data_IF_279418446348
#
_entry.id   IF_279418446348
#
_cell.length_a   1.000
_cell.length_b   1.000
_cell.length_c   1.000
_cell.angle_alpha   90.00
_cell.angle_beta   90.00
_cell.angle_gamma   90.00
#
_symmetry.space_group_name_H-M   'P 1'
#
loop_
_entity.id
_entity.type
_entity.pdbx_description
1 polymer ?
#
# COMPACT_ATOMS: atom_id res chain seq x y z
N UNK A 1 -5.16 -23.08 4.32
CA UNK A 1 -6.03 -21.53 4.29
C UNK A 1 -4.86 -20.56 4.80
N UNK A 2 -4.92 -19.57 3.84
CA UNK A 2 -4.09 -18.27 4.01
C UNK A 2 -3.87 -18.40 5.85
N UNK A 3 -2.55 -17.62 5.92
CA UNK A 3 -2.17 -17.38 7.13
C UNK A 3 -2.90 -15.97 7.94
N UNK A 4 -2.79 -15.59 9.13
CA UNK A 4 -3.57 -14.80 9.71
C UNK A 4 -2.88 -13.71 8.99
N UNK A 5 -1.88 -13.71 8.75
CA UNK A 5 -1.31 -12.20 7.98
C UNK A 5 -1.36 -12.10 6.46
N UNK A 6 -1.60 -12.87 6.01
CA UNK A 6 -2.11 -13.23 4.83
C UNK A 6 -3.63 -12.61 4.08
N UNK A 7 -4.37 -12.90 5.65
CA UNK A 7 -5.19 -12.49 5.59
C UNK A 7 -5.56 -10.47 5.96
N UNK A 8 -5.01 -10.60 7.03
CA UNK A 8 -4.87 -8.90 7.21
C UNK A 8 -4.39 -8.14 6.33
N UNK A 9 -3.29 -8.89 5.43
CA UNK A 9 -2.43 -8.05 4.29
C UNK A 9 -3.56 -7.88 3.05
N UNK A 10 -4.27 -8.92 2.96
CA UNK A 10 -5.45 -9.32 1.84
C UNK A 10 -6.40 -7.49 2.11
N UNK A 11 -7.09 -7.73 3.66
CA UNK A 11 -8.31 -6.97 4.11
C UNK A 11 -7.71 -5.42 3.53
N UNK A 12 -6.37 -5.38 4.09
CA UNK A 12 -6.21 -3.73 4.10
C UNK A 12 -5.75 -3.50 2.64
N UNK A 13 -5.31 -3.99 1.96
CA UNK A 13 -4.85 -3.44 0.46
C UNK A 13 -6.35 -3.87 0.03
N UNK A 14 -7.12 -4.41 0.03
CA UNK A 14 -8.62 -4.33 -0.29
C UNK A 14 -9.70 -3.24 0.02
N UNK A 15 -9.18 -2.31 1.09
CA UNK A 15 -9.82 -1.11 1.84
C UNK A 15 -8.72 0.03 1.12
N UNK A 16 -7.80 -0.01 0.88
CA UNK A 16 -6.45 0.89 0.24
C UNK A 16 -6.78 1.22 -1.20
N UNK A 17 -6.87 -0.05 -1.94
CA UNK A 17 -7.09 -0.07 -3.14
C UNK A 17 -8.14 0.87 -3.66
N UNK A 18 -9.18 0.70 -2.73
CA UNK A 18 -11.04 1.80 -2.81
C UNK A 18 -10.27 2.99 -2.61
N UNK A 19 -9.52 4.04 -1.66
CA UNK A 19 -9.29 4.90 -2.03
C UNK A 19 -8.35 5.70 -3.24
N UNK A 20 -9.08 6.49 -3.76
CA UNK A 20 -8.64 7.63 -4.92
C UNK A 20 -7.74 8.48 -4.56
N UNK A 21 -6.30 8.08 -4.85
CA UNK A 21 -5.06 8.72 -4.67
C UNK A 21 -4.15 9.12 -5.37
N UNK A 22 -4.93 8.93 -6.86
CA UNK A 22 -4.48 8.99 -7.92
C UNK A 22 -3.36 11.02 -7.89
N UNK A 23 -2.06 10.92 -8.51
CA UNK A 23 -1.51 12.09 -8.52
C UNK A 23 -1.64 12.74 -9.48
N UNK A 24 -1.03 14.08 -9.19
CA UNK A 24 -2.38 15.12 -10.80
C UNK A 24 -0.88 16.02 -10.37
N UNK A 25 0.20 15.58 -11.19
CA UNK A 25 1.64 17.04 -11.35
C UNK A 25 1.37 18.25 -12.07
N UNK A 26 0.35 18.61 -12.30
CA UNK A 26 -0.41 19.91 -12.78
C UNK A 26 -0.40 20.75 -10.70
N UNK A 27 -1.24 20.25 -9.99
CA UNK A 27 -1.02 20.54 -8.97
C UNK A 27 -0.20 20.92 -8.17
N UNK A 28 1.15 20.03 -8.27
CA UNK A 28 2.29 19.97 -7.57
C UNK A 28 2.74 21.54 -6.96
N UNK A 29 2.86 22.29 -8.04
CA UNK A 29 2.97 23.84 -7.97
C UNK A 29 2.31 24.45 -6.66
N UNK A 30 1.15 23.91 -6.59
CA UNK A 30 0.30 24.87 -5.86
C UNK A 30 -0.27 24.02 -4.28
N UNK A 31 0.33 22.67 -4.37
CA UNK A 31 0.15 22.04 -2.79
C UNK A 31 0.66 20.21 -3.33
N UNK A 32 1.38 20.04 -1.90
CA UNK A 32 1.27 18.78 -1.33
C UNK A 32 0.59 18.25 -0.49
N UNK A 33 -0.03 16.92 -0.31
CA UNK A 33 -0.38 16.01 -1.65
C UNK A 33 -1.01 16.63 -2.77
N UNK A 34 -0.78 16.34 -3.85
CA UNK A 34 -1.06 17.05 -5.21
C UNK A 34 -2.97 16.46 -5.39
N UNK A 35 -3.35 15.57 -4.58
CA UNK A 35 -4.83 15.42 -4.37
C UNK A 35 -5.66 14.99 -3.46
N UNK A 36 -6.82 15.38 -2.85
CA UNK A 36 -6.89 14.94 -1.33
C UNK A 36 -6.74 14.05 -1.15
N UNK A 37 -7.40 12.90 -1.90
CA UNK A 37 -7.64 11.56 -1.53
C UNK A 37 -6.09 10.95 -1.05
N UNK A 38 -4.71 11.47 -1.27
CA UNK A 38 -3.41 11.12 -0.67
C UNK A 38 -3.80 11.42 0.43
N UNK A 39 -3.66 12.87 1.34
CA UNK A 39 -4.30 12.90 2.19
C UNK A 39 -5.17 11.99 3.14
N UNK A 40 -6.18 12.03 2.74
CA UNK A 40 -7.40 11.02 3.31
C UNK A 40 -6.84 9.52 3.79
N UNK A 41 -6.36 9.11 2.31
CA UNK A 41 -5.63 7.78 2.86
C UNK A 41 -4.24 7.79 3.97
N UNK A 42 -3.40 9.00 3.68
CA UNK A 42 -2.66 9.28 5.32
C UNK A 42 -3.15 9.21 6.43
N UNK A 43 -4.08 9.87 6.37
CA UNK A 43 -5.13 10.18 7.92
C UNK A 43 -5.41 8.93 8.12
N UNK A 44 -6.09 7.98 7.44
CA UNK A 44 -6.43 6.39 7.45
C UNK A 44 -4.94 5.60 8.24
N UNK A 45 -4.21 5.92 7.16
CA UNK A 45 -3.04 4.40 7.70
C UNK A 45 -2.55 5.28 8.99
N UNK A 46 -2.49 6.69 9.77
CA UNK A 46 -1.94 7.18 10.76
C UNK A 46 -3.15 6.74 11.70
N UNK A 47 -4.37 6.85 11.83
CA UNK A 47 -5.58 6.63 12.22
C UNK A 47 -5.57 5.31 13.04
N UNK A 48 -5.44 4.52 11.93
CA UNK A 48 -5.71 2.65 11.88
C UNK A 48 -3.91 2.16 12.87
N UNK A 49 -2.46 3.00 12.89
CA UNK A 49 -0.95 2.79 13.36
C UNK A 49 -1.82 3.12 14.63
N UNK A 50 -2.12 4.40 15.01
CA UNK A 50 -2.52 5.06 16.45
C UNK A 50 -3.51 3.91 16.94
N UNK A 51 -4.64 3.31 16.59
CA UNK A 51 -5.07 2.64 17.28
C UNK A 51 -5.04 0.84 17.83
N UNK A 52 -3.52 0.80 16.76
CA UNK A 52 -3.19 -0.48 17.72
C UNK A 52 -2.32 0.15 18.39
N UNK A 53 -2.20 1.10 18.93
CA UNK A 53 -1.04 1.63 20.52
C UNK A 53 0.33 2.12 20.19
N UNK A 54 0.54 2.51 18.61
CA UNK A 54 1.80 3.25 18.12
C UNK A 54 1.53 4.86 18.93
N UNK A 55 2.63 5.35 19.42
CA UNK A 55 2.35 6.61 20.26
C UNK A 55 3.29 7.51 19.66
N UNK A 56 3.86 7.42 19.00
CA UNK A 56 5.72 7.83 18.41
C UNK A 56 5.13 8.31 16.45
N UNK A 57 3.94 9.15 16.34
CA UNK A 57 2.82 9.16 15.08
C UNK A 57 3.76 10.95 14.64
N UNK A 58 3.75 11.24 13.54
CA UNK A 58 4.07 12.58 12.76
C UNK A 58 3.58 12.10 11.45
N UNK A 59 2.47 13.68 11.22
CA UNK A 59 1.89 13.68 10.25
C UNK A 59 2.48 15.22 9.78
N UNK A 60 2.66 15.27 8.57
CA UNK A 60 3.23 16.25 8.27
C UNK A 60 2.24 17.32 7.50
N UNK A 61 1.88 18.60 7.03
CA UNK A 61 0.94 19.00 5.93
C UNK A 61 1.20 18.85 4.70
N UNK A 62 2.80 18.23 3.87
CA UNK A 62 3.01 18.52 2.53
C UNK A 62 3.22 16.44 2.45
N UNK A 63 1.99 15.65 2.74
CA UNK A 63 1.97 14.55 2.77
C UNK A 63 2.79 13.45 3.28
N UNK A 64 3.26 13.68 4.54
CA UNK A 64 4.13 12.36 4.92
C UNK A 64 4.13 12.09 6.37
N UNK A 65 3.59 10.87 6.50
CA UNK A 65 3.58 9.77 7.58
C UNK A 65 4.81 9.26 8.30
N UNK A 66 5.19 9.55 9.57
CA UNK A 66 6.11 8.86 9.78
C UNK A 66 5.50 8.32 11.38
N UNK A 67 5.58 6.73 11.90
CA UNK A 67 5.33 6.07 12.61
C UNK A 67 6.13 5.36 13.43
N UNK A 68 6.65 5.88 14.15
CA UNK A 68 7.84 4.97 15.10
C UNK A 68 7.87 3.75 16.11
N UNK A 69 8.04 2.70 15.89
CA UNK A 69 7.76 1.56 16.84
C UNK A 69 9.09 1.55 17.62
N UNK A 70 9.21 1.56 19.16
CA UNK A 70 9.82 1.69 19.97
C UNK A 70 11.15 0.19 19.80
N UNK A 71 12.41 0.72 20.53
CA UNK A 71 13.01 -0.80 20.58
C UNK A 71 12.88 -1.20 21.15
N UNK A 72 13.15 -2.74 21.44
CA UNK A 72 12.77 -3.82 22.53
C UNK A 72 14.28 -4.48 22.91
N UNK A 73 15.00 -4.05 22.81
CA UNK A 73 16.26 -4.76 23.15
C UNK A 73 17.02 -3.35 23.89
N UNK A 74 18.12 -4.21 24.93
CA UNK A 74 19.17 -3.13 25.38
C UNK A 74 19.87 -2.60 25.22
N UNK A 75 20.28 -3.13 24.01
CA UNK A 75 21.62 -2.43 23.51
C UNK A 75 21.35 -1.57 22.12
N UNK A 76 22.17 -1.18 21.79
CA UNK A 76 22.58 0.20 20.26
C UNK A 76 22.61 -0.46 19.26
N UNK A 77 21.77 -0.09 18.43
CA UNK A 77 21.47 -0.93 16.92
C UNK A 77 21.07 0.22 16.13
N UNK A 78 21.05 0.26 14.74
CA UNK A 78 20.80 1.51 14.01
C UNK A 78 19.65 1.45 13.43
N UNK A 79 18.53 2.50 13.73
CA UNK A 79 17.42 2.63 12.79
C UNK A 79 16.84 2.16 11.74
N UNK A 80 16.31 1.43 11.44
CA UNK A 80 15.70 0.90 10.07
C UNK A 80 14.31 1.70 9.65
N UNK A 81 14.33 2.12 8.45
CA UNK A 81 12.76 2.57 7.51
C UNK A 81 12.22 1.51 6.68
N UNK A 82 11.19 1.57 6.86
CA UNK A 82 10.44 0.91 5.46
C UNK A 82 9.46 2.15 5.07
N UNK A 83 9.42 2.36 3.97
CA UNK A 83 8.76 3.32 3.31
C UNK A 83 8.00 2.58 2.24
N UNK A 84 6.65 3.28 2.02
CA UNK A 84 5.93 2.77 0.94
C UNK A 84 5.43 4.22 0.27
N UNK A 85 4.86 4.49 -0.59
CA UNK A 85 4.14 6.01 -1.29
C UNK A 85 2.21 5.43 -1.51
N UNK A 86 1.65 6.73 -1.31
CA UNK A 86 -0.10 6.47 -1.08
C UNK A 86 -0.60 6.45 -2.40
N UNK A 87 -0.07 7.58 -3.45
CA UNK A 87 -0.24 7.76 -4.68
C UNK A 87 -0.27 6.57 -5.72
N UNK A 88 -1.35 6.75 -6.84
CA UNK A 88 -1.12 6.18 -8.40
C UNK A 88 -0.50 6.97 -9.08
N UNK A 89 -0.33 6.35 -9.89
CA UNK A 89 -0.35 6.79 -11.39
C UNK A 89 -1.27 7.43 -12.24
N UNK A 90 -1.24 8.41 -13.03
CA UNK A 90 -2.07 9.02 -13.90
C UNK A 90 -2.47 8.48 -15.43
N UNK A 91 -1.33 7.79 -15.55
CA UNK A 91 -1.71 6.76 -16.98
C UNK A 91 -3.12 6.36 -17.19
N UNK A 92 -3.73 6.00 -16.39
CA UNK A 92 -4.93 4.86 -15.90
C UNK A 92 -5.59 5.80 -15.10
N UNK A 93 -7.03 5.71 -15.53
CA UNK A 93 -7.93 6.05 -14.13
C UNK A 93 -7.27 5.40 -13.25
N UNK A 94 -7.27 5.79 -11.83
CA UNK A 94 -7.35 5.15 -10.40
C UNK A 94 -8.31 5.38 -9.68
N UNK A 95 -9.36 6.00 -10.24
CA UNK A 95 -10.53 6.50 -9.50
C UNK A 95 -11.43 5.44 -9.30
N UNK A 96 -12.66 4.56 -8.43
CA UNK A 96 -13.32 4.17 -8.29
C UNK A 96 -13.13 2.59 -8.81
N UNK A 97 -11.66 2.10 -8.41
CA UNK A 97 -11.11 0.68 -8.36
C UNK A 97 -12.19 -0.37 -7.84
N UNK A 98 -12.51 -1.06 -9.23
CA UNK A 98 -13.50 -2.51 -8.13
C UNK A 98 -12.71 -3.48 -8.44
N UNK A 99 -11.85 -4.02 -7.65
CA UNK A 99 -11.22 -5.27 -7.51
C UNK A 99 -12.03 -6.64 -7.32
N UNK A 100 -11.39 -7.86 -7.89
CA UNK A 100 -11.96 -8.77 -7.56
C UNK A 100 -10.77 -9.58 -6.80
N UNK A 101 -11.25 -11.24 -6.50
CA UNK A 101 -9.96 -11.51 -5.38
C UNK A 101 -10.20 -13.14 -7.07
N UNK A 102 -9.35 -13.58 -6.72
CA UNK A 102 -9.19 -15.02 -7.41
C UNK A 102 -8.39 -15.75 -6.52
N UNK A 103 -9.49 -16.62 -5.82
CA UNK A 103 -8.96 -17.65 -5.13
C UNK A 103 -8.27 -19.22 -5.82
N UNK A 104 -6.87 -19.43 -5.93
CA UNK A 104 -6.18 -20.87 -6.14
C UNK A 104 -6.40 -20.48 -7.83
N UNK A 105 -5.70 -19.61 -8.34
CA UNK A 105 -5.87 -19.16 -9.77
C UNK A 105 -5.30 -20.54 -10.69
N UNK A 106 -6.31 -21.03 -11.76
CA UNK A 106 -6.24 -22.17 -12.51
C UNK A 106 -5.23 -22.31 -13.48
N UNK A 107 -4.55 -21.12 -13.99
CA UNK A 107 -3.66 -20.84 -14.93
C UNK A 107 -4.72 -20.41 -16.36
N UNK A 108 -6.00 -20.78 -16.45
CA UNK A 108 -7.13 -19.42 -17.33
C UNK A 108 -6.62 -18.28 -17.60
N UNK A 109 -7.08 -17.84 -18.98
CA UNK A 109 -7.44 -16.49 -18.95
C UNK A 109 -8.39 -16.14 -17.90
N UNK A 110 -8.19 -14.58 -17.86
CA UNK A 110 -8.72 -13.74 -16.68
C UNK A 110 -9.81 -13.04 -17.22
N UNK A 111 -11.11 -13.20 -17.08
CA UNK A 111 -11.80 -11.82 -17.84
C UNK A 111 -12.64 -10.97 -16.72
N UNK A 112 -11.88 -9.72 -16.87
CA UNK A 112 -11.83 -8.38 -16.39
C UNK A 112 -13.46 -8.07 -16.18
N UNK A 113 -13.67 -8.27 -18.02
CA UNK A 113 -15.15 -7.54 -18.07
C UNK A 113 -15.68 -8.03 -19.78
N UNK A 114 -16.98 -7.39 -19.87
CA UNK A 114 -17.12 -8.02 -21.49
C UNK A 114 -16.46 -7.30 -22.93
N UNK A 115 -15.42 -6.53 -22.54
CA UNK A 115 -13.97 -6.03 -23.33
C UNK A 115 -13.00 -6.60 -23.00
N UNK A 116 -12.67 -6.38 -21.94
CA UNK A 116 -11.00 -6.91 -21.63
C UNK A 116 -10.90 -7.98 -20.78
N UNK A 117 -9.88 -9.13 -21.17
CA UNK A 117 -9.41 -10.38 -20.55
C UNK A 117 -8.04 -10.15 -20.60
N UNK A 118 -7.36 -10.53 -19.61
CA UNK A 118 -5.89 -10.76 -19.26
C UNK A 118 -5.52 -12.12 -19.87
N UNK A 119 -4.92 -12.21 -21.15
CA UNK A 119 -4.76 -13.13 -22.10
C UNK A 119 -3.13 -13.73 -21.65
N UNK A 120 -3.28 -15.38 -21.40
CA UNK A 120 -2.12 -16.20 -20.81
C UNK A 120 -0.96 -16.06 -21.69
N UNK A 121 -1.50 -16.16 -22.85
CA UNK A 121 -0.16 -15.61 -24.10
C UNK A 121 0.54 -14.08 -24.45
N UNK A 122 -0.07 -13.70 -23.40
CA UNK A 122 0.25 -12.35 -23.67
C UNK A 122 0.75 -11.88 -22.45
N UNK A 123 1.18 -12.82 -21.18
CA UNK A 123 1.14 -12.53 -19.60
C UNK A 123 1.95 -14.11 -19.66
N UNK A 124 2.90 -14.55 -20.30
CA UNK A 124 3.74 -15.91 -19.51
C UNK A 124 4.09 -15.66 -18.35
N UNK A 125 4.30 -15.11 -17.41
CA UNK A 125 4.36 -14.68 -16.22
C UNK A 125 3.23 -15.43 -15.12
N UNK A 126 1.91 -15.37 -15.74
CA UNK A 126 0.68 -16.06 -15.03
C UNK A 126 1.06 -17.67 -14.78
N UNK A 127 1.31 -17.87 -15.02
CA UNK A 127 2.29 -19.81 -15.25
C UNK A 127 2.74 -19.76 -14.08
N UNK A 128 3.67 -18.53 -13.53
CA UNK A 128 3.93 -19.09 -12.47
C UNK A 128 3.11 -18.95 -10.90
N UNK A 129 1.69 -18.17 -11.33
CA UNK A 129 0.78 -18.09 -10.30
C UNK A 129 0.06 -19.05 -9.79
N UNK A 130 0.16 -19.98 -10.78
CA UNK A 130 -1.14 -21.18 -10.55
C UNK A 130 -0.88 -21.68 -9.30
N UNK A 131 -2.21 -21.84 -9.00
CA UNK A 131 -2.88 -21.89 -7.20
C UNK A 131 -2.47 -20.52 -6.10
N UNK A 132 -2.65 -19.85 -6.59
CA UNK A 132 -2.29 -18.30 -5.82
C UNK A 132 -3.15 -17.64 -5.83
N UNK A 133 -3.15 -16.69 -4.76
CA UNK A 133 -4.67 -15.81 -5.09
C UNK A 133 -4.65 -14.55 -5.60
N UNK A 134 -4.85 -14.13 -6.24
CA UNK A 134 -4.65 -13.08 -7.25
C UNK A 134 -5.80 -12.24 -7.06
N UNK A 135 -5.35 -10.79 -7.12
CA UNK A 135 -6.47 -9.57 -7.14
C UNK A 135 -6.31 -8.76 -8.22
N UNK A 136 -7.40 -8.56 -9.20
CA UNK A 136 -7.68 -8.23 -10.57
C UNK A 136 -8.56 -6.81 -10.56
N UNK A 137 -8.27 -5.80 -11.54
CA UNK A 137 -9.64 -5.26 -11.44
C UNK A 137 -10.87 -5.57 -12.31
N UNK A 138 -11.73 -4.47 -12.77
CA UNK A 138 -12.46 -5.01 -13.42
C UNK A 138 -12.75 -4.21 -14.98
N UNK A 139 -10.95 -4.13 -15.15
CA UNK A 139 -10.57 -3.37 -16.69
C UNK A 139 -11.23 -2.25 -16.44
N UNK A 140 -11.23 -1.20 -15.80
CA UNK A 140 -11.82 -0.50 -15.88
C UNK A 140 -10.82 1.07 -15.72
N UNK A 141 -9.98 0.56 -14.87
CA UNK A 141 -9.18 1.29 -13.64
C UNK A 141 -7.40 0.51 -13.91
N UNK A 142 -6.93 1.40 -13.16
CA UNK A 142 -5.60 0.22 -12.49
C UNK A 142 -5.86 -0.30 -11.12
N UNK A 143 -4.87 -0.80 -10.73
CA UNK A 143 -5.43 -1.40 -9.24
C UNK A 143 -4.56 -0.56 -8.23
N UNK A 144 -3.39 0.16 -8.27
CA UNK A 144 -2.80 0.79 -7.33
C UNK A 144 -2.16 -0.56 -6.53
N UNK A 145 -1.93 -1.41 -7.08
CA UNK A 145 -1.02 -2.68 -6.67
C UNK A 145 0.52 -1.79 -6.22
N UNK A 146 0.84 -1.10 -7.34
CA UNK A 146 2.02 -0.05 -7.16
C UNK A 146 1.53 1.33 -6.34
N UNK A 147 1.68 1.97 -5.11
CA UNK A 147 2.45 0.87 -4.49
C UNK A 147 1.54 0.56 -2.86
N UNK A 148 0.17 0.20 -2.83
CA UNK A 148 -0.95 -0.21 -2.25
C UNK A 148 -0.74 -1.02 -1.52
N UNK A 149 0.19 -2.06 -2.58
CA UNK A 149 0.64 -4.18 -1.82
C UNK A 149 1.65 -3.05 -0.50
N UNK A 150 2.66 -2.42 -0.58
CA UNK A 150 3.71 -2.17 0.04
C UNK A 150 3.13 -1.59 1.26
N UNK A 151 2.67 -0.51 1.21
CA UNK A 151 1.67 0.05 2.26
C UNK A 151 1.03 -0.97 3.05
N UNK A 152 0.36 -2.07 2.36
CA UNK A 152 -0.70 -3.04 3.47
C UNK A 152 0.37 -3.52 4.17
N UNK A 153 1.77 -4.22 3.52
CA UNK A 153 2.56 -4.90 3.78
C UNK A 153 2.86 -4.67 5.24
N UNK A 154 3.68 -3.00 4.99
CA UNK A 154 4.00 -2.49 5.87
C UNK A 154 3.45 -2.19 7.70
N UNK A 155 2.04 -1.68 7.27
CA UNK A 155 1.29 -1.82 8.14
C UNK A 155 1.11 -3.18 9.00
N UNK A 156 1.05 -4.08 8.17
CA UNK A 156 0.62 -5.73 8.79
C UNK A 156 1.99 -5.54 9.44
N UNK A 157 3.26 -5.59 8.69
CA UNK A 157 4.30 -5.19 9.49
C UNK A 157 4.26 -5.07 10.93
N UNK A 158 3.66 -3.90 10.96
CA UNK A 158 4.34 -3.06 12.07
C UNK A 158 3.40 -3.52 13.10
N UNK A 159 2.01 -3.91 12.72
CA UNK A 159 1.03 -4.50 13.44
C UNK A 159 1.34 -6.08 13.96
N UNK A 160 2.28 -6.66 13.46
CA UNK A 160 2.98 -8.50 13.65
C UNK A 160 4.05 -7.72 14.63
N UNK A 161 4.85 -6.95 14.75
CA UNK A 161 6.09 -6.50 15.36
C UNK A 161 5.96 -6.27 17.01
N UNK A 162 4.42 -5.68 16.78
CA UNK A 162 3.44 -5.02 18.43
C UNK A 162 2.96 -6.27 18.77
N UNK A 163 2.25 -7.12 17.90
CA UNK A 163 1.90 -8.62 18.83
C UNK A 163 2.90 -9.87 19.11
N UNK A 164 3.88 -8.90 18.56
CA UNK A 164 5.22 -10.63 18.74
C UNK A 164 5.89 -9.57 19.49
N UNK A 165 6.51 -9.61 20.60
CA UNK A 165 7.81 -8.95 20.85
C UNK A 165 8.52 -9.63 21.52
N UNK A 166 8.47 -11.33 21.24
CA UNK A 166 9.83 -12.20 21.39
C UNK A 166 10.45 -11.57 19.94
N UNK A 167 10.34 -10.95 19.63
CA UNK A 167 11.15 -10.70 18.31
C UNK A 167 12.18 -9.80 18.32
N UNK A 168 13.03 -9.85 18.31
CA UNK A 168 14.08 -8.81 18.97
C UNK A 168 14.14 -7.61 17.90
N UNK A 169 14.03 -6.26 18.07
CA UNK A 169 14.44 -5.15 17.11
C UNK A 169 14.70 -3.66 17.75
N UNK A 170 15.40 -2.79 16.94
CA UNK A 170 15.71 -1.25 17.55
C UNK A 170 14.56 -0.58 16.85
N UNK A 171 14.51 0.66 17.08
CA UNK A 171 13.58 1.44 16.67
C UNK A 171 13.89 0.89 15.07
N UNK A 172 12.25 1.03 14.39
CA UNK A 172 12.00 0.85 13.07
C UNK A 172 10.73 1.77 12.87
N UNK A 173 10.97 2.63 11.74
CA UNK A 173 10.20 3.44 11.05
C UNK A 173 9.47 3.10 10.41
N UNK A 174 8.51 3.34 9.89
CA UNK A 174 7.21 2.79 9.01
C UNK A 174 6.74 4.52 8.35
N UNK A 175 7.42 4.55 6.95
CA UNK A 175 6.68 6.13 6.09
C UNK A 175 6.33 5.50 5.17
N UNK A 176 5.09 6.77 5.16
CA UNK A 176 4.07 7.20 4.08
C UNK A 176 4.19 8.17 3.23
N UNK A 177 4.39 7.99 2.09
CA UNK A 177 4.99 9.05 1.60
C UNK A 177 3.69 9.38 0.26
N UNK A 178 3.66 10.92 0.08
CA UNK A 178 2.08 11.05 -0.85
C UNK A 178 3.18 11.66 -2.58
N UNK A 179 2.88 11.76 -3.61
CA UNK A 179 3.36 12.76 -5.01
C UNK A 179 4.61 11.78 -5.62
N UNK A 180 4.44 10.28 -5.43
CA UNK A 180 5.91 9.49 -5.53
C UNK A 180 5.78 9.57 -7.75
N UNK A 181 4.49 9.19 -7.77
CA UNK A 181 4.37 8.97 -9.17
C UNK A 181 4.85 10.24 -10.00
N UNK A 182 5.05 11.52 -9.72
CA UNK A 182 5.19 12.35 -10.05
C UNK A 182 6.63 12.69 -10.29
N UNK A 183 7.21 12.48 -9.49
CA UNK A 183 8.77 12.14 -8.90
C UNK A 183 8.82 13.41 -7.57
N UNK A 184 8.07 13.91 -7.32
CA UNK A 184 7.73 14.59 -5.93
C UNK A 184 7.86 14.46 -4.33
N UNK A 185 7.63 13.23 -4.31
CA UNK A 185 7.23 12.05 -3.12
C UNK A 185 8.78 12.42 -2.02
N UNK A 186 9.50 13.08 -2.42
CA UNK A 186 11.31 13.18 -1.48
C UNK A 186 11.43 14.79 -1.58
N UNK A 187 10.06 15.51 -2.08
CA UNK A 187 10.95 17.26 -2.13
C UNK A 187 10.83 17.96 -0.70
N UNK A 188 9.94 17.13 0.17
CA UNK A 188 9.48 17.62 1.49
C UNK A 188 9.70 16.74 2.53
N UNK A 189 10.40 16.17 2.41
CA UNK A 189 11.11 14.28 3.23
C UNK A 189 12.36 15.14 4.27
#
# INVERSE_FOLDING_TARGET
MPSTLARDILQRFLEYVAYDTMSDETQLASRHPSTEGQMQLLLLLADQVKQMGVKDIQIDDNGVVVARLPSNIDYDVPTVAFMAHVDTADDVPGNGVKSRVIESYDGADIPLNEMYTIKVDENEELSGYIGETLIVTDGTTLLGGDDKAGVAVIVSALKYLLEHPEIKHGVVEFIFTSDEETGAGMDNF
#
